data_IF_576147799775
#
_entry.id   IF_576147799775
#
_cell.length_a   1.000
_cell.length_b   1.000
_cell.length_c   1.000
_cell.angle_alpha   90.00
_cell.angle_beta   90.00
_cell.angle_gamma   90.00
#
_symmetry.space_group_name_H-M   'P 1'
#
loop_
_entity.id
_entity.type
_entity.pdbx_description
1 polymer ?
#
# COMPACT_ATOMS: atom_id res chain seq x y z
N UNK A 1 -20.50 37.19 -8.16
CA UNK A 1 -19.73 36.06 -6.91
C UNK A 1 -20.20 34.50 -7.41
N UNK A 2 -21.39 34.23 -7.59
CA UNK A 2 -22.18 33.03 -8.31
C UNK A 2 -21.43 32.70 -9.62
N UNK A 3 -20.74 32.95 -10.37
CA UNK A 3 -19.99 33.06 -11.43
C UNK A 3 -18.89 32.85 -11.63
N UNK A 4 -18.23 33.76 -10.69
CA UNK A 4 -16.67 33.07 -10.08
C UNK A 4 -16.65 31.98 -9.56
N UNK A 5 -17.51 31.67 -8.78
CA UNK A 5 -17.09 30.46 -8.17
C UNK A 5 -17.74 28.84 -9.21
N UNK A 6 -18.38 29.23 -9.90
CA UNK A 6 -18.50 28.50 -10.79
C UNK A 6 -17.37 27.99 -12.03
N UNK A 7 -16.61 28.75 -12.19
CA UNK A 7 -15.65 29.14 -12.92
C UNK A 7 -14.10 28.35 -12.02
N UNK A 8 -14.12 28.50 -10.56
CA UNK A 8 -13.50 27.41 -10.03
C UNK A 8 -13.68 26.14 -9.45
N UNK A 9 -14.63 25.65 -9.46
CA UNK A 9 -15.68 24.98 -9.35
C UNK A 9 -15.38 23.39 -11.03
N UNK A 10 -15.78 24.36 -11.87
CA UNK A 10 -15.47 23.99 -13.46
C UNK A 10 -14.03 23.46 -13.71
N UNK A 11 -12.90 24.36 -13.17
CA UNK A 11 -11.66 24.53 -13.42
C UNK A 11 -11.08 23.08 -12.17
N UNK A 12 -11.42 22.70 -11.60
CA UNK A 12 -11.18 21.57 -10.15
C UNK A 12 -11.48 20.46 -11.52
N UNK A 13 -13.42 20.30 -11.77
CA UNK A 13 -13.16 19.16 -12.12
C UNK A 13 -12.23 18.74 -13.61
N UNK A 14 -12.10 19.72 -14.14
CA UNK A 14 -11.45 19.56 -15.63
C UNK A 14 -10.06 18.74 -14.95
N UNK A 15 -9.44 19.47 -13.91
CA UNK A 15 -8.31 18.93 -13.38
C UNK A 15 -8.05 17.80 -12.74
N UNK A 16 -9.34 16.99 -12.26
CA UNK A 16 -9.55 15.68 -11.52
C UNK A 16 -9.55 15.14 -12.64
N UNK A 17 -10.50 15.31 -13.72
CA UNK A 17 -10.79 14.56 -14.80
C UNK A 17 -9.66 14.33 -15.99
N UNK A 18 -8.28 15.36 -16.16
CA UNK A 18 -7.17 14.92 -16.27
C UNK A 18 -6.44 14.20 -15.55
N UNK A 19 -6.55 14.31 -14.45
CA UNK A 19 -5.34 13.52 -13.44
C UNK A 19 -5.99 12.12 -13.45
N UNK A 20 -7.04 12.07 -13.51
CA UNK A 20 -7.70 10.27 -13.91
C UNK A 20 -7.61 9.65 -15.43
N UNK A 21 -7.40 10.30 -16.08
CA UNK A 21 -6.57 10.12 -17.47
C UNK A 21 -5.61 9.80 -17.74
N UNK A 22 -4.34 10.47 -17.11
CA UNK A 22 -2.90 10.44 -16.76
C UNK A 22 -2.56 9.02 -15.87
N UNK A 23 -4.21 8.62 -14.76
CA UNK A 23 -3.66 7.52 -13.88
C UNK A 23 -4.18 6.25 -14.58
N UNK A 24 -4.74 6.57 -15.72
CA UNK A 24 -6.08 5.42 -16.31
C UNK A 24 -4.88 4.63 -17.32
N UNK A 25 -3.72 5.73 -17.84
CA UNK A 25 -2.66 5.57 -18.66
C UNK A 25 -1.23 4.62 -18.14
N UNK A 26 -1.50 5.12 -16.58
CA UNK A 26 -0.03 4.50 -15.42
C UNK A 26 0.95 6.10 -15.48
N UNK A 27 1.06 5.67 -14.16
CA UNK A 27 2.50 6.48 -14.65
C UNK A 27 3.55 5.62 -13.82
N UNK A 28 4.77 5.60 -14.72
CA UNK A 28 5.53 5.26 -14.23
C UNK A 28 7.02 6.50 -13.75
N UNK A 29 7.43 6.06 -12.47
CA UNK A 29 8.22 6.78 -11.79
C UNK A 29 10.10 6.39 -11.47
N UNK A 30 10.89 6.66 -12.13
CA UNK A 30 11.99 5.94 -12.33
C UNK A 30 13.02 5.61 -10.65
N UNK A 31 13.09 7.35 -10.33
CA UNK A 31 13.01 7.41 -8.94
C UNK A 31 12.34 8.90 -8.16
N UNK A 32 12.50 8.89 -6.84
CA UNK A 32 11.88 10.29 -6.36
C UNK A 32 12.60 9.96 -5.22
N UNK A 33 13.83 11.11 -4.46
CA UNK A 33 14.53 11.11 -3.64
C UNK A 33 13.81 12.23 -2.85
N UNK A 34 13.63 12.09 -1.57
CA UNK A 34 12.91 13.38 -0.76
C UNK A 34 13.95 12.92 0.86
N UNK A 35 14.39 13.76 1.28
CA UNK A 35 14.66 13.67 2.74
C UNK A 35 13.95 12.27 3.64
N UNK A 36 12.53 12.50 3.59
CA UNK A 36 11.84 11.83 4.31
C UNK A 36 11.26 10.10 3.42
N UNK A 37 11.43 10.00 2.13
CA UNK A 37 11.27 9.32 1.31
C UNK A 37 11.60 9.31 0.14
N UNK A 38 12.47 7.96 -0.43
CA UNK A 38 13.06 7.63 -1.11
C UNK A 38 11.76 6.29 -2.24
N UNK A 39 11.33 6.66 -3.70
CA UNK A 39 10.97 5.44 -4.04
C UNK A 39 11.91 5.03 -5.07
N UNK A 40 12.15 3.76 -5.22
CA UNK A 40 12.69 3.80 -7.12
C UNK A 40 11.29 2.46 -7.68
N UNK A 41 11.58 3.07 -9.36
CA UNK A 41 10.63 2.25 -9.69
C UNK A 41 9.06 1.56 -9.92
N UNK A 42 8.70 2.96 -9.05
CA UNK A 42 7.01 3.15 -9.16
C UNK A 42 6.38 3.55 -10.31
N UNK A 43 5.43 2.66 -10.51
CA UNK A 43 4.05 2.58 -11.06
C UNK A 43 2.82 2.54 -10.46
N UNK A 44 2.07 3.06 -10.99
CA UNK A 44 0.76 3.67 -10.84
C UNK A 44 -0.10 3.64 -11.76
N UNK A 45 -0.93 3.09 -11.41
CA UNK A 45 -2.09 2.85 -12.57
C UNK A 45 -3.58 2.75 -11.96
N UNK A 46 -4.77 3.20 -12.42
CA UNK A 46 -5.83 3.66 -12.27
C UNK A 46 -6.52 2.80 -13.33
N UNK A 47 -6.97 1.55 -13.29
CA UNK A 47 -7.52 0.92 -14.17
C UNK A 47 -9.28 0.97 -13.78
N UNK A 48 -9.63 -0.25 -13.86
CA UNK A 48 -10.97 -1.02 -13.14
C UNK A 48 -11.26 -0.63 -11.25
N UNK A 49 -9.13 -1.13 -11.03
CA UNK A 49 -8.99 -0.65 -9.61
C UNK A 49 -7.75 0.08 -9.11
N UNK A 50 -7.10 -0.08 -8.48
CA UNK A 50 -5.71 0.69 -8.18
C UNK A 50 -4.50 -0.63 -8.46
N UNK A 51 -3.67 -0.42 -9.49
CA UNK A 51 -2.44 -0.96 -9.10
C UNK A 51 -1.37 -0.23 -8.89
N UNK A 52 -0.48 -0.73 -7.97
CA UNK A 52 0.85 -0.05 -7.44
C UNK A 52 1.81 -1.06 -7.59
N UNK A 53 2.84 -0.59 -8.17
CA UNK A 53 4.28 -1.26 -8.39
C UNK A 53 5.72 -0.72 -7.69
N UNK A 54 5.86 -0.91 -7.16
CA UNK A 54 7.20 -0.41 -6.68
C UNK A 54 8.56 -1.63 -6.52
N UNK A 55 9.91 -1.41 -7.00
CA UNK A 55 10.88 -2.04 -6.67
C UNK A 55 11.50 -1.53 -4.75
N UNK A 56 11.71 -0.36 -4.93
CA UNK A 56 12.36 0.11 -3.59
C UNK A 56 11.36 1.27 -3.13
N UNK A 57 11.02 1.26 -1.39
CA UNK A 57 10.86 2.11 -1.07
C UNK A 57 11.02 2.37 0.20
N UNK A 58 11.99 3.28 0.67
CA UNK A 58 12.25 3.87 1.89
C UNK A 58 11.46 5.00 2.68
N UNK A 59 11.27 4.52 3.73
CA UNK A 59 11.04 5.54 4.55
C UNK A 59 11.74 6.11 5.73
N UNK A 60 12.51 7.18 5.16
CA UNK A 60 13.12 7.79 6.52
C UNK A 60 12.18 8.83 7.18
N UNK A 61 12.15 8.31 9.20
CA UNK A 61 12.17 8.90 9.87
C UNK A 61 13.13 10.32 10.24
N UNK A 62 12.46 11.59 9.31
CA UNK A 62 13.09 13.13 10.02
C UNK A 62 12.26 13.02 11.52
N UNK A 63 13.23 13.20 12.46
CA UNK A 63 12.96 13.55 14.16
C UNK A 63 12.09 14.64 14.29
N UNK A 64 11.27 15.11 13.79
CA UNK A 64 9.84 15.57 13.93
C UNK A 64 8.77 15.50 13.50
N UNK A 65 8.47 13.98 12.85
CA UNK A 65 7.20 13.55 12.27
C UNK A 65 7.09 12.61 13.60
N UNK A 66 6.26 13.59 14.32
CA UNK A 66 5.13 12.56 15.31
C UNK A 66 3.96 11.87 14.49
N UNK A 67 4.62 11.16 12.93
CA UNK A 67 3.97 10.08 12.86
C UNK A 67 4.05 8.88 13.61
N UNK A 68 3.33 9.09 14.47
CA UNK A 68 2.97 7.66 15.37
C UNK A 68 4.23 7.12 15.61
N UNK A 69 4.82 7.27 17.02
CA UNK A 69 5.93 6.79 17.84
C UNK A 69 4.84 5.15 18.11
N UNK A 70 4.60 4.29 17.65
CA UNK A 70 4.08 3.04 18.33
C UNK A 70 5.07 1.89 17.38
N UNK A 71 6.34 1.84 17.32
CA UNK A 71 7.40 0.95 16.98
C UNK A 71 8.17 0.84 18.20
N UNK A 72 7.66 0.95 19.03
CA UNK A 72 9.12 0.36 20.63
C UNK A 72 7.76 -0.62 21.62
N UNK A 73 6.76 -1.12 21.19
CA UNK A 73 6.03 -1.71 22.21
C UNK A 73 5.87 -3.27 22.05
N UNK A 74 7.34 -3.82 21.48
CA UNK A 74 7.15 -5.43 21.21
C UNK A 74 5.96 -6.20 20.32
N UNK A 75 6.35 -5.22 18.83
CA UNK A 75 5.20 -5.71 17.96
C UNK A 75 5.39 -6.73 17.81
N UNK A 76 5.12 -8.07 18.40
CA UNK A 76 5.17 -9.52 17.97
C UNK A 76 4.36 -9.81 17.22
N UNK A 77 4.91 -11.09 16.25
CA UNK A 77 4.04 -11.54 15.24
C UNK A 77 2.84 -11.78 14.87
N UNK A 78 1.99 -11.50 16.26
CA UNK A 78 0.61 -11.80 16.41
C UNK A 78 -0.28 -9.87 16.29
N UNK A 79 0.77 -9.27 16.44
CA UNK A 79 0.33 -7.77 16.57
C UNK A 79 0.39 -7.44 14.69
N UNK A 80 1.05 -8.00 14.54
CA UNK A 80 1.62 -7.83 12.68
C UNK A 80 0.33 -8.41 11.95
N UNK A 81 0.24 -9.36 12.10
CA UNK A 81 -0.99 -10.18 11.81
C UNK A 81 -2.44 -9.57 11.86
N UNK A 82 -2.44 -9.18 12.96
CA UNK A 82 -3.97 -8.32 13.51
C UNK A 82 -4.01 -6.92 12.61
N UNK A 83 -3.04 -6.58 12.29
CA UNK A 83 -2.61 -4.66 11.46
C UNK A 83 -2.99 -5.51 10.06
N UNK A 84 -2.74 -6.46 9.38
CA UNK A 84 -2.63 -6.54 8.48
C UNK A 84 -3.99 -7.25 7.70
N UNK A 85 -4.75 -7.75 9.29
CA UNK A 85 -6.29 -8.38 8.69
C UNK A 85 -7.03 -7.19 8.56
N UNK A 86 -6.94 -6.06 9.25
CA UNK A 86 -8.25 -5.00 9.26
C UNK A 86 -8.04 -4.63 8.11
N UNK A 87 -7.02 -4.50 7.30
CA UNK A 87 -7.32 -3.51 6.01
C UNK A 87 -6.71 -4.06 4.98
N UNK A 88 -7.01 -5.33 4.95
CA UNK A 88 -7.22 -6.59 3.84
C UNK A 88 -8.68 -6.24 3.43
N UNK A 89 -9.71 -6.31 4.03
CA UNK A 89 -11.05 -6.07 2.97
C UNK A 89 -11.23 -4.95 1.84
N UNK A 90 -9.96 -3.91 2.25
CA UNK A 90 -10.01 -2.70 1.55
C UNK A 90 -9.45 -2.60 0.60
N UNK A 91 -8.27 -3.33 0.70
CA UNK A 91 -7.18 -4.17 -0.09
C UNK A 91 -7.55 -4.82 -1.59
N UNK A 92 -8.22 -5.80 -1.18
CA UNK A 92 -9.10 -6.51 -1.80
C UNK A 92 -10.47 -6.07 -2.72
N UNK A 93 -10.95 -4.75 -2.18
CA UNK A 93 -12.02 -4.29 -2.44
C UNK A 93 -11.41 -2.94 -3.78
N UNK A 94 -10.43 -2.35 -3.55
CA UNK A 94 -9.98 -1.02 -4.20
C UNK A 94 -8.61 -1.36 -4.96
N UNK A 95 -8.01 -2.72 -4.96
CA UNK A 95 -7.15 -2.75 -5.10
C UNK A 95 -7.10 -4.05 -6.75
N UNK A 96 -6.50 -3.99 -7.27
CA UNK A 96 -6.09 -4.94 -8.10
C UNK A 96 -5.09 -5.61 -8.11
N UNK A 97 -3.84 -4.84 -7.63
CA UNK A 97 -2.83 -5.56 -7.84
C UNK A 97 -1.48 -4.35 -6.87
N UNK A 98 -1.17 -5.24 -5.68
CA UNK A 98 0.31 -4.41 -4.56
C UNK A 98 1.52 -5.32 -5.07
N UNK A 99 2.73 -4.58 -5.80
CA UNK A 99 3.85 -5.31 -5.95
C UNK A 99 4.63 -4.47 -5.37
N UNK A 100 5.61 -4.63 -3.73
CA UNK A 100 6.29 -4.11 -3.43
C UNK A 100 7.37 -4.77 -3.07
N UNK A 101 8.58 -4.83 -3.50
CA UNK A 101 9.57 -6.01 -3.65
C UNK A 101 10.55 -5.89 -2.41
N UNK A 102 10.69 -4.75 -2.14
CA UNK A 102 11.27 -3.98 -0.71
C UNK A 102 10.77 -2.49 0.10
N UNK A 103 10.29 -2.76 1.16
CA UNK A 103 10.07 -1.58 1.41
C UNK A 103 10.70 -1.71 2.85
N UNK A 104 11.75 -0.50 3.09
CA UNK A 104 12.30 -0.17 3.92
C UNK A 104 12.01 0.69 4.85
N UNK A 105 11.70 0.12 6.42
CA UNK A 105 11.32 1.42 7.51
C UNK A 105 12.06 0.99 8.67
N UNK A 106 12.93 2.08 8.73
CA UNK A 106 14.01 2.10 10.51
C UNK A 106 14.58 0.88 10.16
N UNK A 107 15.46 -0.09 8.63
CA UNK A 107 15.99 -1.34 8.37
C UNK A 107 15.33 -2.58 8.76
N UNK A 108 13.60 -2.21 8.92
CA UNK A 108 12.84 -3.53 8.77
C UNK A 108 12.45 -3.75 7.24
N UNK A 109 13.00 -4.75 6.38
CA UNK A 109 12.36 -5.03 4.82
C UNK A 109 11.32 -5.89 4.75
N UNK A 110 10.41 -5.44 4.39
CA UNK A 110 8.91 -5.80 4.14
C UNK A 110 8.75 -5.61 2.77
N UNK A 111 8.57 -7.31 2.43
CA UNK A 111 8.11 -7.58 0.68
C UNK A 111 6.45 -7.35 1.03
N UNK A 112 5.40 -6.88 -0.18
CA UNK A 112 4.37 -6.94 -0.11
C UNK A 112 3.83 -7.41 -1.48
N UNK A 113 2.93 -8.36 -1.64
CA UNK A 113 2.45 -8.69 -2.85
C UNK A 113 0.59 -9.15 -2.76
N UNK A 114 -0.18 -8.54 -3.29
CA UNK A 114 -1.16 -8.88 -3.58
C UNK A 114 -1.45 -9.16 -4.99
N UNK A 115 -1.86 -9.94 -5.90
CA UNK A 115 -2.34 -10.65 -7.05
C UNK A 115 -2.53 -11.51 -7.02
N UNK A 116 -3.94 -11.60 -8.14
CA UNK A 116 -4.71 -12.54 -8.68
C UNK A 116 -5.45 -13.47 -7.25
N UNK A 117 -5.77 -12.19 -6.34
CA UNK A 117 -6.46 -12.97 -4.82
C UNK A 117 -5.60 -13.60 -3.85
N UNK A 118 -4.07 -13.93 -4.45
CA UNK A 118 -3.12 -14.04 -3.62
C UNK A 118 -2.82 -12.83 -2.96
N UNK A 119 -2.45 -13.24 -1.60
CA UNK A 119 -2.12 -11.94 -0.67
C UNK A 119 -0.82 -12.15 0.28
N UNK A 120 0.36 -11.84 0.09
CA UNK A 120 1.52 -11.85 1.06
C UNK A 120 2.05 -11.42 1.85
N UNK A 121 2.85 -11.34 2.91
CA UNK A 121 3.73 -10.31 3.35
C UNK A 121 4.77 -11.38 4.06
N UNK A 122 6.01 -10.16 3.79
CA UNK A 122 7.28 -10.91 4.49
C UNK A 122 8.37 -10.09 4.79
N UNK A 123 8.34 -10.10 6.28
CA UNK A 123 9.51 -9.22 6.91
C UNK A 123 10.07 -10.02 8.08
N UNK A 124 11.04 -9.21 8.50
CA UNK A 124 11.85 -9.89 9.70
C UNK A 124 10.87 -10.93 10.18
N UNK A 125 9.91 -9.89 11.12
CA UNK A 125 8.86 -10.95 12.31
C UNK A 125 8.46 -12.35 11.81
N UNK A 126 7.57 -12.39 10.32
CA UNK A 126 6.58 -13.09 9.84
C UNK A 126 7.23 -13.82 8.28
N UNK A 127 6.58 -14.97 7.59
CA UNK A 127 5.82 -14.55 6.84
C UNK A 127 4.78 -15.14 6.49
N UNK A 128 3.38 -14.55 6.02
CA UNK A 128 2.07 -15.14 5.70
C UNK A 128 1.77 -14.36 4.40
N UNK A 129 1.08 -16.34 3.33
CA UNK A 129 0.52 -15.91 2.72
C UNK A 129 -1.26 -15.73 3.04
N UNK A 130 -1.95 -15.57 2.14
CA UNK A 130 -3.22 -15.51 2.42
C UNK A 130 -3.79 -15.64 1.06
N UNK A 131 -5.19 -16.77 0.55
CA UNK A 131 -5.79 -16.40 -0.72
C UNK A 131 -7.79 -15.79 -0.19
N UNK A 132 -7.64 -14.92 -0.76
CA UNK A 132 -8.68 -14.16 -0.65
C UNK A 132 -10.07 -14.29 -1.80
N UNK A 133 -10.85 -14.32 -0.95
CA UNK A 133 -12.27 -14.89 -1.93
C UNK A 133 -13.11 -13.76 -1.12
N UNK A 134 -13.91 -13.10 -1.90
CA UNK A 134 -15.48 -12.68 -1.78
C UNK A 134 -16.82 -13.39 -2.02
N UNK A 135 -17.47 -13.76 -0.39
CA UNK A 135 -18.71 -14.67 -0.39
C UNK A 135 -19.52 -13.90 -0.25
N UNK A 136 -20.60 -13.42 -0.82
CA UNK A 136 -21.58 -12.60 -0.56
C UNK A 136 -20.65 -11.21 -0.06
N UNK A 137 -21.48 -10.74 0.70
CA UNK A 137 -20.50 -9.27 1.72
C UNK A 137 -19.90 -9.83 2.49
N UNK A 138 -19.09 -10.94 2.59
CA UNK A 138 -17.67 -10.93 3.37
C UNK A 138 -16.59 -11.09 2.61
N UNK A 139 -15.43 -11.05 3.26
CA UNK A 139 -14.07 -11.53 3.00
C UNK A 139 -13.52 -12.53 3.78
N UNK A 140 -13.47 -13.74 3.04
CA UNK A 140 -13.10 -15.15 3.50
C UNK A 140 -11.30 -15.36 2.95
N UNK A 141 -10.53 -14.78 4.15
CA UNK A 141 -9.16 -15.63 3.87
C UNK A 141 -8.64 -16.36 4.33
N UNK A 142 -8.20 -17.29 3.55
CA UNK A 142 -7.40 -18.75 3.88
C UNK A 142 -6.02 -18.31 3.80
N UNK A 143 -5.72 -18.86 5.01
CA UNK A 143 -4.89 -18.86 5.69
C UNK A 143 -3.47 -20.17 4.46
N UNK A 144 -2.36 -19.90 3.69
CA UNK A 144 -1.90 -21.18 2.95
C UNK A 144 -0.63 -21.29 3.60
N UNK A 145 0.27 -20.82 4.36
CA UNK A 145 0.99 -20.33 4.90
C UNK A 145 1.40 -19.53 6.03
N UNK A 146 1.74 -19.77 7.17
CA UNK A 146 2.30 -18.76 8.36
C UNK A 146 3.65 -19.11 8.89
N UNK A 147 4.51 -18.34 8.74
CA UNK A 147 5.80 -18.76 9.91
C UNK A 147 5.79 -17.55 10.62
N UNK A 148 6.25 -17.68 11.61
CA UNK A 148 6.76 -16.42 12.75
C UNK A 148 8.16 -17.24 12.78
N UNK A 149 8.84 -16.33 12.42
CA UNK A 149 10.46 -16.14 12.89
C UNK A 149 11.17 -15.45 13.63
N UNK A 150 9.75 -14.83 14.73
CA UNK A 150 10.11 -14.45 16.25
C UNK A 150 10.38 -15.43 16.95
N UNK A 151 9.78 -16.28 16.77
CA UNK A 151 9.47 -17.87 17.60
C UNK A 151 10.70 -18.46 17.39
N UNK A 152 11.44 -18.63 18.91
CA UNK A 152 12.82 -19.66 18.60
C UNK A 152 12.30 -20.89 19.48
#
# INVERSE_FOLDING_TARGET
MKKKILYIVVFFVVLILALFIVLKNGIVISSIQFDFLKLEQLYIKLDKKLIVRAKNITINETQNSEISSQTHSSDNASTEILKITKNLKYLYTFVEEIDIQNLNIKDNHVRILFKDNEFFIDNDLLFLKLTLQRQNKELIAGIKKLLLKDYD
#
